data_IF_921236435808
#
_entry.id   IF_921236435808
#
_cell.length_a   1.000
_cell.length_b   1.000
_cell.length_c   1.000
_cell.angle_alpha   90.00
_cell.angle_beta   90.00
_cell.angle_gamma   90.00
#
_symmetry.space_group_name_H-M   'P 1'
#
loop_
_entity.id
_entity.type
_entity.pdbx_description
1 polymer ?
#
# COMPACT_ATOMS: atom_id res chain seq x y z
N UNK A 1 -30.08 -6.21 5.05
CA UNK A 1 -30.07 -7.44 5.67
C UNK A 1 -28.22 -8.40 5.31
N UNK A 2 -27.59 -7.87 6.19
CA UNK A 2 -25.76 -8.40 5.71
C UNK A 2 -26.24 -9.42 7.20
N UNK A 3 -25.51 -10.75 6.58
CA UNK A 3 -24.99 -11.76 7.26
C UNK A 3 -23.46 -11.60 7.44
N UNK A 4 -23.15 -11.41 8.47
CA UNK A 4 -22.09 -11.26 9.31
C UNK A 4 -22.06 -12.95 9.56
N UNK A 5 -20.72 -13.61 8.74
CA UNK A 5 -20.51 -15.01 8.79
C UNK A 5 -19.32 -14.92 10.09
N UNK A 6 -19.59 -15.39 11.55
CA UNK A 6 -18.62 -16.03 12.32
C UNK A 6 -18.37 -17.20 12.46
N UNK A 7 -16.88 -17.81 11.89
CA UNK A 7 -16.91 -19.36 12.13
C UNK A 7 -15.98 -19.28 13.57
N UNK A 8 -17.18 -20.47 14.53
CA UNK A 8 -17.51 -20.43 15.47
C UNK A 8 -15.97 -21.36 15.81
N UNK A 9 -15.98 -20.45 17.35
CA UNK A 9 -14.94 -21.56 18.11
C UNK A 9 -15.40 -22.84 18.48
N UNK A 10 -15.14 -23.90 18.22
CA UNK A 10 -14.82 -25.62 18.57
C UNK A 10 -14.73 -25.59 20.06
N UNK A 11 -15.42 -25.44 21.00
CA UNK A 11 -14.73 -25.83 22.64
C UNK A 11 -15.00 -27.35 22.63
N UNK A 12 -14.26 -27.86 22.84
CA UNK A 12 -13.95 -29.26 23.09
C UNK A 12 -13.62 -29.74 24.23
N UNK A 13 -15.18 -30.24 25.04
CA UNK A 13 -14.99 -30.64 26.50
C UNK A 13 -14.41 -32.53 26.46
N UNK A 14 -13.60 -32.79 27.31
CA UNK A 14 -13.41 -34.08 27.26
C UNK A 14 -13.47 -33.81 28.92
N UNK A 15 -14.11 -35.02 29.43
CA UNK A 15 -14.63 -35.60 30.37
C UNK A 15 -13.83 -36.70 31.07
N UNK A 16 -13.04 -36.30 32.07
CA UNK A 16 -11.97 -37.59 32.84
C UNK A 16 -13.16 -38.82 33.30
N UNK A 17 -12.52 -39.86 32.91
CA UNK A 17 -12.27 -40.94 33.94
C UNK A 17 -11.15 -41.16 33.84
N UNK A 18 -11.44 -42.03 35.79
CA UNK A 18 -10.16 -42.30 36.61
C UNK A 18 -9.86 -43.37 36.06
N UNK A 19 -8.77 -44.23 36.15
CA UNK A 19 -8.58 -45.42 36.56
C UNK A 19 -6.90 -45.52 36.62
N UNK A 20 -6.18 -45.89 37.65
CA UNK A 20 -4.98 -45.67 38.08
C UNK A 20 -4.14 -47.07 37.45
N UNK A 21 -2.84 -46.65 37.00
CA UNK A 21 -1.35 -47.68 37.38
C UNK A 21 -0.43 -46.70 37.36
N UNK A 22 0.67 -46.88 38.20
CA UNK A 22 1.94 -46.00 38.31
C UNK A 22 2.85 -46.70 36.99
N UNK A 23 3.12 -45.53 36.02
CA UNK A 23 4.06 -45.93 35.21
C UNK A 23 4.99 -44.20 35.61
N UNK A 24 6.36 -44.26 36.07
CA UNK A 24 6.89 -43.04 35.57
C UNK A 24 6.55 -42.21 34.33
N UNK A 25 6.03 -41.54 34.43
CA UNK A 25 5.84 -40.28 33.31
C UNK A 25 7.12 -39.39 33.56
N UNK A 26 7.84 -39.63 31.93
CA UNK A 26 8.32 -39.17 30.78
C UNK A 26 7.41 -37.39 30.84
N UNK A 27 8.21 -36.40 31.88
CA UNK A 27 7.75 -35.32 31.75
C UNK A 27 7.62 -34.69 30.25
N UNK A 28 6.39 -35.00 29.35
CA UNK A 28 5.85 -34.50 28.59
C UNK A 28 5.65 -32.89 28.88
N UNK A 29 6.96 -32.49 28.53
CA UNK A 29 6.65 -30.74 27.96
C UNK A 29 5.50 -30.62 27.50
N UNK A 30 4.18 -30.15 28.26
CA UNK A 30 3.06 -29.63 27.45
C UNK A 30 3.58 -27.90 27.33
N UNK A 31 3.89 -27.72 25.87
CA UNK A 31 3.78 -26.41 25.72
C UNK A 31 2.65 -25.31 26.38
N UNK A 32 3.26 -24.64 27.24
CA UNK A 32 2.49 -23.84 27.17
C UNK A 32 1.86 -22.81 26.30
N UNK A 33 0.34 -23.69 26.06
CA UNK A 33 -0.42 -22.86 25.01
C UNK A 33 -1.27 -21.72 25.75
N UNK A 34 -0.21 -20.37 25.40
CA UNK A 34 -0.49 -19.38 26.09
C UNK A 34 -1.07 -18.60 24.65
N UNK A 35 -1.94 -17.68 24.83
CA UNK A 35 -1.96 -16.47 23.90
C UNK A 35 -2.07 -14.89 24.27
N UNK A 36 -1.39 -14.08 23.80
CA UNK A 36 -1.10 -12.79 24.32
C UNK A 36 -1.76 -12.14 23.18
N UNK A 37 -3.18 -11.40 23.94
CA UNK A 37 -4.09 -10.53 22.92
C UNK A 37 -3.20 -8.98 23.11
N UNK A 38 -2.42 -9.15 21.65
CA UNK A 38 -1.90 -7.57 21.40
C UNK A 38 -2.43 -6.49 20.76
N UNK A 39 -2.62 -5.40 20.91
CA UNK A 39 -2.79 -4.42 20.36
C UNK A 39 -1.94 -3.50 19.78
N UNK A 40 -1.69 -3.21 18.15
CA UNK A 40 -0.51 -2.69 17.57
C UNK A 40 -1.07 -0.60 17.16
N UNK A 41 -0.37 0.07 17.64
CA UNK A 41 -0.51 1.35 17.42
C UNK A 41 0.31 1.30 16.08
N UNK A 42 -0.63 1.36 15.00
CA UNK A 42 0.13 1.56 13.81
C UNK A 42 0.61 3.04 13.17
N UNK A 43 1.94 3.36 13.05
CA UNK A 43 2.16 4.85 12.46
C UNK A 43 3.01 4.96 11.76
N UNK A 44 3.46 6.27 11.03
CA UNK A 44 4.27 6.33 9.99
C UNK A 44 5.03 7.63 9.57
N UNK A 45 4.89 7.71 8.36
CA UNK A 45 4.85 9.25 7.64
C UNK A 45 4.02 9.51 6.67
N UNK A 46 2.34 9.13 7.50
CA UNK A 46 1.09 9.49 6.94
C UNK A 46 -0.01 9.49 8.09
N UNK A 47 -0.73 10.50 7.57
CA UNK A 47 -2.15 10.32 8.24
C UNK A 47 -3.07 9.15 8.68
N UNK A 48 -3.43 8.90 10.02
CA UNK A 48 -4.65 7.69 9.89
C UNK A 48 -6.03 8.55 10.68
N UNK A 49 -6.93 8.47 9.74
CA UNK A 49 -8.62 8.84 9.79
C UNK A 49 -8.27 9.27 11.88
N UNK A 50 -8.74 10.43 12.25
CA UNK A 50 -8.78 10.74 13.87
C UNK A 50 -10.08 9.68 13.60
N UNK A 51 -9.84 9.05 15.29
CA UNK A 51 -10.83 8.50 15.66
C UNK A 51 -12.12 8.77 15.97
N UNK A 52 -12.17 9.83 16.24
CA UNK A 52 -13.76 10.40 16.71
C UNK A 52 -14.67 11.90 16.31
N UNK A 53 -13.87 12.52 14.74
CA UNK A 53 -14.38 13.65 14.74
C UNK A 53 -14.42 14.16 13.50
N UNK A 54 -14.07 13.01 12.49
CA UNK A 54 -14.35 13.41 11.29
C UNK A 54 -15.36 12.64 10.43
N UNK A 55 -16.77 13.67 9.85
CA UNK A 55 -17.51 12.74 8.18
C UNK A 55 -16.94 11.63 7.67
N UNK A 56 -17.48 11.36 7.17
CA UNK A 56 -16.78 10.44 5.80
C UNK A 56 -16.44 11.16 4.67
N UNK A 57 -16.90 12.18 4.53
CA UNK A 57 -16.76 13.34 3.81
C UNK A 57 -15.56 14.12 3.77
N UNK A 58 -15.40 14.47 4.88
CA UNK A 58 -13.82 14.86 5.25
C UNK A 58 -12.57 14.25 5.32
N UNK A 59 -12.73 12.91 5.37
CA UNK A 59 -11.66 11.76 5.29
C UNK A 59 -11.03 11.69 4.16
N UNK A 60 -12.15 12.26 3.01
CA UNK A 60 -11.94 11.82 1.03
C UNK A 60 -11.47 13.36 0.57
N UNK A 61 -12.18 14.51 1.43
CA UNK A 61 -11.61 16.00 1.09
C UNK A 61 -9.75 16.27 0.43
N UNK A 62 -9.03 15.65 1.55
CA UNK A 62 -7.85 16.34 0.88
C UNK A 62 -6.90 14.67 0.27
N UNK A 63 -7.32 13.67 0.30
CA UNK A 63 -7.15 12.42 0.21
C UNK A 63 -5.75 11.91 0.58
N UNK A 64 -5.44 12.19 1.51
CA UNK A 64 -4.01 12.11 2.27
C UNK A 64 -4.26 11.38 3.14
N UNK A 65 -5.44 10.63 4.10
CA UNK A 65 -5.61 9.79 4.71
C UNK A 65 -5.23 8.69 4.13
N UNK A 66 -4.42 7.43 4.76
CA UNK A 66 -4.68 5.97 4.45
C UNK A 66 -6.11 5.38 4.79
N UNK A 67 -6.27 3.98 3.80
CA UNK A 67 -7.85 4.05 3.61
C UNK A 67 -7.89 1.99 3.84
N UNK A 68 -6.52 1.70 3.70
CA UNK A 68 -6.74 0.55 4.17
C UNK A 68 -5.57 -0.07 4.65
N UNK A 69 -5.37 -1.47 5.36
CA UNK A 69 -4.37 -2.21 6.41
C UNK A 69 -4.72 -3.56 6.27
N UNK A 70 -3.66 -4.21 5.16
CA UNK A 70 -3.68 -5.43 6.04
C UNK A 70 -2.76 -5.68 6.90
N UNK A 71 -2.56 -7.03 7.81
CA UNK A 71 -1.58 -7.31 8.79
C UNK A 71 -1.98 -8.91 8.69
N UNK A 72 -0.71 -9.24 8.52
CA UNK A 72 -0.41 -11.09 8.23
C UNK A 72 0.28 -11.25 9.49
N UNK A 73 0.21 -12.68 10.26
CA UNK A 73 0.63 -13.00 10.79
C UNK A 73 1.49 -14.43 10.61
N UNK A 74 2.20 -14.14 10.59
CA UNK A 74 2.99 -15.91 10.32
C UNK A 74 4.36 -16.22 11.62
N UNK A 75 3.77 -17.35 11.71
CA UNK A 75 4.76 -18.85 12.57
C UNK A 75 5.06 -19.46 12.36
N UNK A 76 6.59 -19.99 12.21
CA UNK A 76 7.35 -21.09 11.81
C UNK A 76 7.13 -21.17 10.44
N UNK A 77 6.99 -20.09 9.49
CA UNK A 77 6.76 -19.63 8.16
C UNK A 77 5.62 -19.67 7.88
N UNK A 78 4.28 -20.15 8.32
CA UNK A 78 2.83 -20.46 8.20
C UNK A 78 2.10 -18.90 8.47
N UNK A 79 1.38 -19.42 7.81
CA UNK A 79 0.23 -17.96 8.16
C UNK A 79 -0.56 -18.30 9.24
N UNK A 80 -0.61 -17.80 10.23
CA UNK A 80 -2.06 -18.28 11.39
C UNK A 80 -2.78 -17.29 11.75
N UNK A 81 -2.66 -15.89 11.13
CA UNK A 81 -3.64 -14.56 11.27
C UNK A 81 -3.43 -14.25 10.06
N UNK A 82 -4.63 -13.71 9.46
CA UNK A 82 -4.78 -12.08 8.82
C UNK A 82 -5.73 -11.30 9.13
N UNK A 83 -5.99 -10.02 8.94
CA UNK A 83 -6.94 -8.89 9.24
C UNK A 83 -6.27 -8.08 8.02
N UNK A 84 -8.39 -7.37 7.81
CA UNK A 84 -8.12 -6.01 6.88
C UNK A 84 -8.59 -5.30 7.85
N UNK A 85 -8.74 -4.07 7.83
CA UNK A 85 -9.06 -2.56 8.13
C UNK A 85 -9.14 -1.79 6.82
N UNK A 86 -10.25 -1.31 7.08
CA UNK A 86 -10.45 -0.13 5.86
C UNK A 86 -10.81 1.26 7.33
N UNK A 87 -10.66 2.28 6.02
CA UNK A 87 -10.83 3.45 7.29
C UNK A 87 -12.51 3.45 7.55
N UNK A 88 -13.46 2.69 7.27
CA UNK A 88 -14.42 2.49 7.92
C UNK A 88 -14.63 1.84 9.34
N UNK A 89 -13.79 1.09 9.65
CA UNK A 89 -13.53 0.26 10.95
C UNK A 89 -13.52 1.40 11.89
N UNK A 90 -13.76 1.48 13.05
CA UNK A 90 -13.50 1.83 14.46
C UNK A 90 -12.18 2.37 14.64
N UNK A 91 -12.00 1.24 14.51
CA UNK A 91 -10.11 0.72 15.29
C UNK A 91 -9.20 0.63 14.15
N UNK A 92 -9.35 1.51 12.88
CA UNK A 92 -8.60 1.78 11.82
C UNK A 92 -7.07 1.79 12.54
N UNK A 93 -6.18 1.44 12.00
CA UNK A 93 -4.76 1.93 12.68
C UNK A 93 -4.63 1.09 13.93
N UNK A 94 -5.18 0.25 14.54
CA UNK A 94 -5.14 -0.24 16.08
C UNK A 94 -5.38 -1.64 15.92
N UNK A 95 -4.81 -2.33 15.16
CA UNK A 95 -5.28 -4.16 14.63
C UNK A 95 -4.99 -4.62 16.25
N UNK A 96 -5.76 -5.64 16.11
CA UNK A 96 -5.20 -6.62 17.77
C UNK A 96 -5.51 -7.48 17.43
N UNK A 97 -4.06 -8.55 17.60
CA UNK A 97 -4.08 -10.07 17.14
C UNK A 97 -3.61 -10.98 18.22
N UNK A 98 -4.40 -12.19 18.57
CA UNK A 98 -4.22 -13.15 19.18
C UNK A 98 -2.96 -13.93 19.33
N UNK A 99 -2.06 -13.55 19.82
CA UNK A 99 -0.41 -14.06 19.20
C UNK A 99 -0.40 -15.12 20.59
N UNK A 100 0.12 -16.02 19.95
CA UNK A 100 0.64 -17.60 20.95
C UNK A 100 1.87 -17.25 21.14
N UNK A 101 2.62 -18.03 22.01
CA UNK A 101 3.62 -17.91 22.39
C UNK A 101 4.90 -18.34 21.42
N UNK A 102 5.86 -17.65 21.46
CA UNK A 102 7.21 -17.65 20.18
C UNK A 102 7.02 -16.74 19.33
N UNK A 103 7.72 -17.22 18.51
CA UNK A 103 8.35 -15.77 17.34
C UNK A 103 7.34 -16.12 16.18
N UNK A 104 7.22 -14.57 16.06
CA UNK A 104 6.01 -13.94 15.10
C UNK A 104 6.90 -13.49 14.11
N UNK A 105 6.44 -13.65 12.28
CA UNK A 105 6.49 -12.10 11.73
C UNK A 105 5.21 -11.52 11.38
N UNK A 106 5.15 -10.52 11.45
CA UNK A 106 4.01 -9.51 11.24
C UNK A 106 4.23 -8.49 10.29
N UNK A 107 3.15 -8.75 9.22
CA UNK A 107 3.21 -8.17 8.25
C UNK A 107 2.35 -6.68 8.15
N UNK A 108 2.70 -5.96 7.79
CA UNK A 108 1.85 -4.95 7.99
C UNK A 108 1.93 -3.91 6.58
N UNK A 109 0.41 -3.94 5.56
CA UNK A 109 0.91 -3.21 4.57
C UNK A 109 -0.37 -2.30 4.41
N UNK A 110 0.29 -0.43 4.37
CA UNK A 110 -0.81 0.52 4.73
C UNK A 110 -0.99 1.03 2.99
N UNK A 111 -2.11 1.18 2.49
CA UNK A 111 -2.15 2.34 1.61
C UNK A 111 -3.82 2.85 1.42
N UNK A 112 -3.93 3.68 0.73
CA UNK A 112 -4.38 4.54 0.23
C UNK A 112 -5.44 4.30 -1.23
N UNK A 113 -6.60 4.89 -1.41
CA UNK A 113 -7.41 4.40 -2.47
C UNK A 113 -7.91 3.48 -2.55
N UNK A 114 -7.65 2.65 -3.58
CA UNK A 114 -8.63 1.60 -3.70
C UNK A 114 -8.43 0.29 -2.87
N UNK A 115 -9.21 -0.72 -2.44
CA UNK A 115 -8.95 -1.62 -1.93
C UNK A 115 -7.81 -2.63 -2.56
N UNK A 116 -6.76 -2.97 -2.00
CA UNK A 116 -5.85 -4.22 -2.70
C UNK A 116 -6.44 -5.62 -2.63
N UNK A 117 -5.99 -5.86 -3.35
CA UNK A 117 -6.04 -7.80 -3.86
C UNK A 117 -5.33 -8.43 -3.30
N UNK A 118 -5.80 -9.50 -2.36
CA UNK A 118 -4.71 -10.21 -1.16
C UNK A 118 -4.35 -11.69 -1.84
N UNK A 119 -3.06 -12.45 -1.93
CA UNK A 119 -3.11 -13.78 -2.73
C UNK A 119 -1.84 -14.36 -1.53
N UNK A 120 -2.38 -15.04 -0.61
CA UNK A 120 -1.80 -15.51 0.38
C UNK A 120 -0.70 -16.69 -0.21
N UNK A 121 -0.97 -17.68 -1.53
CA UNK A 121 -0.29 -18.58 -2.41
C UNK A 121 0.84 -17.59 -3.13
N UNK A 122 0.73 -16.38 -3.72
CA UNK A 122 1.64 -15.91 -3.98
C UNK A 122 2.16 -14.53 -3.03
N UNK A 123 2.12 -15.19 -2.08
CA UNK A 123 2.79 -14.07 -0.90
C UNK A 123 2.78 -12.75 -1.06
N UNK A 124 1.44 -12.27 -2.20
CA UNK A 124 1.18 -10.85 -2.77
C UNK A 124 0.05 -9.73 -2.22
N UNK A 125 0.19 -8.59 -2.48
CA UNK A 125 -0.90 -7.95 -2.38
C UNK A 125 -0.87 -6.70 -3.21
N UNK A 126 -1.89 -6.70 -4.40
CA UNK A 126 -1.89 -6.41 -5.23
C UNK A 126 -2.67 -4.96 -5.69
N UNK A 127 -2.79 -4.06 -6.49
CA UNK A 127 -3.46 -3.07 -6.51
C UNK A 127 -3.61 -2.86 -8.14
N UNK A 128 -5.32 -2.31 -8.23
CA UNK A 128 -6.00 -2.20 -9.92
C UNK A 128 -5.22 -0.50 -10.05
N UNK A 129 -4.96 -0.35 -8.96
CA UNK A 129 -4.48 1.62 -9.10
C UNK A 129 -3.95 1.64 -7.89
N UNK A 130 -1.91 1.97 -8.01
CA UNK A 130 -0.90 1.87 -6.76
C UNK A 130 -1.09 3.45 -6.58
N UNK A 131 -1.12 3.14 -5.03
CA UNK A 131 -0.84 5.48 -4.40
C UNK A 131 -0.22 5.13 -3.47
N UNK A 132 0.28 6.03 -2.52
CA UNK A 132 1.29 5.68 -1.76
C UNK A 132 0.86 5.28 -0.92
N UNK A 133 1.57 4.07 -0.46
CA UNK A 133 1.84 2.48 0.13
C UNK A 133 3.14 2.11 1.07
N UNK A 134 2.70 1.83 2.42
CA UNK A 134 3.87 1.55 3.33
C UNK A 134 3.37 0.13 4.16
N UNK A 135 4.90 -0.49 4.47
CA UNK A 135 5.32 -2.05 4.89
C UNK A 135 6.15 -1.72 6.00
N UNK A 136 6.08 -2.79 6.81
CA UNK A 136 6.81 -3.46 7.52
C UNK A 136 6.69 -5.18 7.90
N UNK A 137 8.18 -5.35 7.99
CA UNK A 137 7.93 -6.74 8.56
C UNK A 137 8.34 -6.42 10.38
N UNK A 138 7.76 -6.81 10.78
CA UNK A 138 7.57 -6.78 12.54
C UNK A 138 7.88 -8.26 13.01
N UNK A 139 8.94 -8.38 13.78
CA UNK A 139 9.47 -9.48 14.46
C UNK A 139 9.41 -8.94 15.74
N UNK A 140 8.08 -10.14 16.41
CA UNK A 140 7.84 -10.27 17.66
C UNK A 140 8.04 -11.55 18.30
N UNK A 141 9.03 -11.39 19.66
CA UNK A 141 9.13 -12.86 20.34
C UNK A 141 7.75 -12.53 21.28
N UNK A 142 6.96 -13.69 21.60
CA UNK A 142 6.01 -13.39 22.29
C UNK A 142 5.98 -14.56 23.37
N UNK A 143 5.93 -14.03 25.00
CA UNK A 143 6.08 -14.70 26.30
C UNK A 143 4.48 -14.24 27.02
N UNK A 144 4.73 -15.49 27.82
CA UNK A 144 3.61 -15.23 29.00
C UNK A 144 3.57 -13.19 29.57
N UNK A 145 4.78 -12.63 29.55
CA UNK A 145 5.01 -11.19 30.33
C UNK A 145 4.82 -10.58 29.21
N UNK A 146 4.55 -10.86 27.53
CA UNK A 146 4.87 -9.74 26.84
C UNK A 146 3.89 -8.75 26.94
N UNK A 147 3.82 -7.25 26.61
CA UNK A 147 3.17 -6.33 26.68
C UNK A 147 1.97 -6.42 25.73
N UNK A 148 1.08 -6.25 26.29
CA UNK A 148 -0.33 -5.99 25.12
C UNK A 148 -0.64 -4.92 24.16
N UNK A 149 0.20 -3.79 24.50
CA UNK A 149 0.46 -2.57 23.37
C UNK A 149 1.23 -2.69 22.63
N UNK A 150 1.58 -2.54 21.52
CA UNK A 150 2.70 -2.58 20.77
C UNK A 150 2.92 -1.02 19.67
N UNK A 151 3.83 -0.56 19.63
CA UNK A 151 4.22 0.62 18.40
C UNK A 151 4.56 -0.07 17.18
N UNK A 152 4.04 0.28 15.90
CA UNK A 152 4.87 -0.24 14.65
C UNK A 152 4.94 1.15 14.02
N UNK A 153 5.70 1.33 13.12
CA UNK A 153 6.54 2.43 12.31
C UNK A 153 6.10 1.72 10.91
N UNK A 154 5.88 2.01 9.90
CA UNK A 154 5.70 1.59 8.94
C UNK A 154 6.67 2.18 8.03
N UNK A 155 7.43 2.40 6.59
CA UNK A 155 7.84 2.84 6.16
C UNK A 155 7.33 2.51 4.78
N UNK A 156 7.72 4.09 4.01
CA UNK A 156 7.34 3.80 2.38
C UNK A 156 7.97 3.16 1.88
N UNK A 157 7.31 1.86 0.88
CA UNK A 157 7.61 1.13 -0.30
C UNK A 157 7.06 1.95 -1.70
N UNK A 158 6.01 2.75 -2.08
CA UNK A 158 5.64 3.94 -2.94
C UNK A 158 7.13 4.17 -3.65
N UNK A 159 7.13 4.67 -4.90
CA UNK A 159 7.48 5.84 -5.78
C UNK A 159 6.74 6.47 -6.44
N UNK A 160 7.06 7.75 -6.42
CA UNK A 160 6.78 8.64 -7.43
C UNK A 160 6.75 9.21 -8.62
N UNK A 161 6.12 9.54 -9.66
CA UNK A 161 6.25 10.07 -11.01
C UNK A 161 5.25 11.36 -10.49
N UNK A 162 6.21 12.38 -11.28
CA UNK A 162 5.24 13.36 -11.34
C UNK A 162 5.52 14.22 -12.80
N UNK A 163 4.61 14.32 -13.19
CA UNK A 163 4.99 15.21 -15.22
C UNK A 163 4.33 16.56 -14.29
N UNK A 164 5.04 17.31 -14.72
CA UNK A 164 4.78 19.24 -15.38
C UNK A 164 4.63 19.51 -16.37
N UNK A 165 3.63 19.61 -16.69
CA UNK A 165 3.22 19.94 -18.22
C UNK A 165 3.38 21.74 -18.09
N UNK A 166 4.27 22.15 -18.86
CA UNK A 166 5.10 23.40 -18.48
C UNK A 166 4.04 24.16 -19.43
N UNK A 167 3.90 23.60 -20.97
CA UNK A 167 3.41 24.82 -21.71
C UNK A 167 1.63 24.41 -21.74
N UNK A 168 0.81 25.49 -22.14
CA UNK A 168 -0.76 25.40 -22.10
C UNK A 168 -1.18 24.28 -22.67
N UNK A 169 -2.15 23.65 -21.52
CA UNK A 169 -3.07 22.74 -22.11
C UNK A 169 -3.98 23.42 -23.10
N UNK A 170 -4.04 22.52 -24.73
CA UNK A 170 -4.80 23.22 -25.49
C UNK A 170 -5.78 23.11 -25.50
N UNK A 171 -7.32 23.57 -26.42
CA UNK A 171 -8.39 23.34 -26.06
C UNK A 171 -8.80 21.88 -26.51
N UNK A 172 -9.53 21.18 -26.13
CA UNK A 172 -9.70 19.62 -26.66
C UNK A 172 -9.13 18.63 -25.94
N UNK A 173 -8.32 19.47 -25.04
CA UNK A 173 -7.66 18.04 -24.70
C UNK A 173 -8.76 17.27 -24.01
N UNK A 174 -8.83 15.95 -23.59
CA UNK A 174 -9.84 15.87 -22.88
C UNK A 174 -8.87 14.37 -21.89
N UNK A 175 -7.68 14.20 -21.48
CA UNK A 175 -6.75 13.41 -20.58
C UNK A 175 -5.43 13.00 -21.62
N UNK A 176 -4.69 12.77 -20.29
CA UNK A 176 -2.87 12.45 -20.58
C UNK A 176 -2.39 11.08 -20.86
N UNK A 177 -2.51 10.27 -20.93
CA UNK A 177 -1.85 9.24 -20.50
C UNK A 177 -0.43 9.34 -20.22
N UNK A 178 -0.28 8.66 -19.15
CA UNK A 178 1.61 8.39 -19.07
C UNK A 178 1.67 6.57 -18.79
N UNK A 179 2.62 5.86 -19.64
CA UNK A 179 2.94 4.72 -20.17
C UNK A 179 4.36 4.70 -19.85
N UNK A 180 4.63 4.47 -18.59
CA UNK A 180 5.63 3.58 -18.16
C UNK A 180 6.09 2.37 -18.73
N UNK A 181 7.27 1.73 -19.04
CA UNK A 181 7.40 1.14 -20.21
C UNK A 181 7.50 -0.62 -19.38
N UNK A 182 7.83 -0.07 -17.90
CA UNK A 182 7.49 -0.97 -16.80
C UNK A 182 7.32 -0.51 -15.34
N UNK A 183 5.70 -0.82 -14.86
CA UNK A 183 5.52 -0.23 -13.93
C UNK A 183 5.22 -1.44 -12.98
N UNK A 184 5.49 -1.08 -11.31
CA UNK A 184 5.05 -2.12 -10.19
C UNK A 184 4.08 -1.86 -9.61
N UNK A 185 2.75 -3.07 -9.52
CA UNK A 185 1.21 -2.80 -8.90
C UNK A 185 1.00 -3.87 -7.64
N UNK A 186 2.04 -4.54 -7.44
CA UNK A 186 2.19 -5.32 -6.29
C UNK A 186 3.61 -5.09 -5.17
N UNK A 187 3.17 -5.79 -4.06
CA UNK A 187 4.18 -5.88 -3.16
C UNK A 187 3.90 -7.59 -3.01
N UNK A 188 5.66 -8.27 -2.89
CA UNK A 188 5.55 -9.32 -2.00
C UNK A 188 5.58 -8.90 -0.16
N UNK A 189 4.55 -9.31 0.51
CA UNK A 189 4.69 -8.73 1.60
C UNK A 189 5.76 -9.49 2.62
N UNK A 190 6.20 -10.93 2.42
CA UNK A 190 7.17 -11.27 2.93
C UNK A 190 8.44 -10.81 3.01
N UNK A 191 9.27 -10.15 1.48
CA UNK A 191 9.84 -9.64 1.10
C UNK A 191 10.17 -7.71 1.32
N UNK A 192 8.80 -7.21 1.45
CA UNK A 192 8.37 -6.19 1.24
C UNK A 192 9.15 -5.38 -0.41
N UNK A 193 9.20 -6.31 -1.39
CA UNK A 193 9.91 -6.04 -2.80
C UNK A 193 8.49 -5.99 -3.87
N UNK A 194 8.80 -5.18 -5.04
CA UNK A 194 7.75 -4.69 -5.44
C UNK A 194 7.70 -6.22 -6.50
N UNK A 195 6.22 -6.42 -6.83
CA UNK A 195 5.47 -7.61 -7.37
C UNK A 195 4.46 -6.79 -8.51
N UNK A 196 4.54 -7.84 -9.60
CA UNK A 196 3.35 -8.01 -10.52
C UNK A 196 3.70 -6.41 -11.25
N UNK A 197 4.76 -6.86 -12.13
CA UNK A 197 5.38 -5.88 -13.33
C UNK A 197 4.31 -5.47 -14.38
N UNK A 198 3.75 -4.94 -14.99
CA UNK A 198 3.06 -4.28 -15.93
C UNK A 198 3.92 -3.90 -16.97
N UNK A 199 4.04 -4.23 -18.12
CA UNK A 199 4.65 -3.63 -19.55
C UNK A 199 3.51 -2.98 -19.97
N UNK A 200 3.99 -1.41 -20.13
CA UNK A 200 3.18 -0.51 -20.73
C UNK A 200 1.77 -0.28 -19.85
N UNK A 201 2.22 0.05 -18.49
CA UNK A 201 0.84 0.23 -17.42
C UNK A 201 0.84 1.66 -17.95
N UNK A 202 -0.60 1.85 -18.36
CA UNK A 202 -1.02 3.01 -19.12
C UNK A 202 -1.74 3.90 -17.62
N UNK A 203 -1.49 4.95 -17.73
CA UNK A 203 -2.49 5.43 -16.22
C UNK A 203 -2.84 6.86 -17.27
N UNK A 204 -4.44 7.09 -17.50
CA UNK A 204 -5.25 7.48 -17.78
C UNK A 204 -5.32 8.97 -16.71
N UNK A 205 -5.52 10.15 -17.21
CA UNK A 205 -5.55 11.16 -16.26
C UNK A 205 -6.34 12.31 -16.99
N UNK A 206 -7.71 11.99 -16.27
CA UNK A 206 -8.85 13.24 -17.48
C UNK A 206 -7.80 15.03 -16.85
N UNK A 207 -8.09 15.62 -18.01
CA UNK A 207 -7.61 16.95 -17.57
C UNK A 207 -8.78 17.85 -17.91
N UNK A 208 -9.50 18.45 -16.37
CA UNK A 208 -10.37 18.76 -15.92
C UNK A 208 -10.64 20.53 -16.94
N UNK A 209 -11.81 20.85 -17.42
CA UNK A 209 -12.07 22.26 -18.58
C UNK A 209 -11.13 23.22 -17.61
N UNK A 210 -11.08 23.39 -16.05
CA UNK A 210 -10.58 24.77 -15.88
C UNK A 210 -8.95 24.60 -15.93
N UNK A 211 -7.93 23.75 -16.55
CA UNK A 211 -7.04 23.57 -16.59
C UNK A 211 -6.73 24.02 -18.05
N UNK A 212 -7.82 23.92 -19.67
CA UNK A 212 -7.50 24.09 -20.08
C UNK A 212 -6.85 25.41 -20.64
N UNK A 213 -5.82 26.05 -21.17
CA UNK A 213 -5.12 27.32 -21.39
C UNK A 213 -4.18 27.92 -20.18
N UNK A 214 -3.99 26.35 -19.18
CA UNK A 214 -3.24 26.91 -17.97
C UNK A 214 -2.03 26.19 -18.36
N UNK A 215 -1.06 26.70 -17.80
CA UNK A 215 0.59 26.14 -17.67
C UNK A 215 0.79 25.73 -16.30
N UNK A 216 1.89 24.79 -16.22
CA UNK A 216 1.84 24.11 -14.87
C UNK A 216 1.19 23.27 -14.86
N UNK A 217 0.63 22.58 -15.26
CA UNK A 217 0.15 21.19 -15.35
C UNK A 217 0.24 20.10 -14.63
N UNK A 218 0.11 19.74 -13.08
CA UNK A 218 0.90 18.69 -12.68
C UNK A 218 0.32 16.87 -12.80
N UNK A 219 0.72 16.32 -12.86
CA UNK A 219 0.30 15.09 -13.26
C UNK A 219 1.13 14.13 -12.44
N UNK A 220 0.65 13.11 -11.55
CA UNK A 220 1.39 12.20 -10.35
C UNK A 220 0.99 10.44 -10.94
N UNK A 221 1.68 10.12 -10.68
CA UNK A 221 1.24 8.24 -10.96
C UNK A 221 2.04 7.79 -9.66
N UNK A 222 1.38 7.01 -8.95
CA UNK A 222 2.56 5.96 -7.86
C UNK A 222 2.83 4.86 -8.55
N UNK A 223 3.82 3.92 -7.94
CA UNK A 223 4.18 2.30 -8.39
C UNK A 223 5.05 2.13 -7.04
N UNK A 224 5.19 1.00 -7.03
CA UNK A 224 5.49 0.19 -6.13
C UNK A 224 7.16 -0.08 -6.31
N UNK A 225 7.99 0.05 -5.27
CA UNK A 225 9.41 0.04 -5.71
C UNK A 225 10.50 -0.88 -4.64
N UNK A 226 10.94 -1.60 -5.45
CA UNK A 226 11.70 -2.57 -3.84
C UNK A 226 13.83 -1.61 -3.81
N UNK A 227 14.38 -2.10 -2.78
CA UNK A 227 15.26 -1.92 -2.12
C UNK A 227 16.21 -1.22 -3.34
N UNK A 228 16.22 -2.06 -4.47
CA UNK A 228 16.97 -1.02 -5.66
C UNK A 228 16.94 -0.11 -6.18
N UNK A 229 17.48 0.45 -6.88
CA UNK A 229 16.74 1.66 -8.17
C UNK A 229 17.05 0.75 -9.18
N UNK A 230 15.82 1.12 -9.87
CA UNK A 230 15.50 0.90 -11.18
C UNK A 230 15.30 1.99 -12.34
N UNK A 231 15.25 1.61 -13.21
CA UNK A 231 14.97 2.53 -14.74
C UNK A 231 13.79 2.34 -15.43
N UNK A 232 13.25 3.12 -15.85
CA UNK A 232 11.94 2.52 -17.43
C UNK A 232 11.73 3.89 -18.01
N UNK A 233 11.75 3.71 -19.57
CA UNK A 233 11.34 4.45 -20.11
C UNK A 233 10.06 4.93 -19.82
N UNK A 234 9.38 6.32 -20.08
CA UNK A 234 7.77 6.51 -20.07
C UNK A 234 7.65 7.79 -21.10
N UNK A 235 5.91 7.11 -21.65
CA UNK A 235 5.60 7.85 -22.95
C UNK A 235 4.44 8.79 -22.12
N UNK A 236 4.21 9.87 -22.36
CA UNK A 236 3.38 11.15 -21.98
C UNK A 236 2.72 11.39 -23.49
N UNK A 237 1.54 10.96 -23.38
CA UNK A 237 0.72 11.12 -24.51
C UNK A 237 -0.82 12.14 -24.38
N UNK A 238 -1.20 13.46 -24.65
CA UNK A 238 -2.44 14.07 -24.43
C UNK A 238 -3.34 13.63 -25.68
N UNK A 239 -4.35 13.52 -25.46
CA UNK A 239 -5.71 13.33 -25.90
C UNK A 239 -6.70 14.02 -25.84
N UNK A 240 -7.73 14.05 -27.04
CA UNK A 240 -8.75 14.92 -27.45
C UNK A 240 -9.87 14.01 -27.12
N UNK A 241 -11.14 14.42 -26.80
CA UNK A 241 -12.20 13.22 -26.79
C UNK A 241 -12.37 11.91 -27.79
N UNK A 242 -12.01 12.50 -28.69
CA UNK A 242 -11.95 11.19 -30.38
C UNK A 242 -10.49 10.58 -30.30
N UNK A 243 -10.01 10.73 -29.24
CA UNK A 243 -8.86 9.82 -29.25
C UNK A 243 -7.85 10.10 -29.91
N UNK A 244 -7.54 11.54 -30.63
CA UNK A 244 -6.77 11.82 -31.41
C UNK A 244 -5.43 12.60 -30.77
N UNK A 245 -4.25 12.44 -31.16
CA UNK A 245 -3.16 12.66 -30.17
C UNK A 245 -3.05 13.82 -30.74
N UNK A 246 -2.82 14.90 -29.23
CA UNK A 246 -2.72 16.37 -29.52
C UNK A 246 -1.05 16.70 -29.36
N UNK A 247 -0.24 16.03 -28.33
CA UNK A 247 0.94 16.11 -28.32
C UNK A 247 1.29 14.76 -27.37
N UNK A 248 2.62 14.74 -27.98
CA UNK A 248 3.43 13.07 -27.67
C UNK A 248 5.27 13.11 -27.26
N UNK A 249 5.41 12.79 -26.27
CA UNK A 249 6.75 13.15 -26.11
C UNK A 249 6.87 11.71 -24.83
N UNK A 250 8.97 11.03 -24.68
CA UNK A 250 9.08 10.20 -24.57
C UNK A 250 10.45 10.32 -23.07
N UNK A 251 10.53 9.72 -22.16
CA UNK A 251 11.58 10.62 -21.23
C UNK A 251 12.21 8.88 -20.73
N UNK A 252 13.34 8.62 -21.34
CA UNK A 252 14.49 7.79 -21.49
C UNK A 252 15.22 7.90 -19.91
N UNK A 253 15.21 6.38 -19.73
CA UNK A 253 15.79 5.70 -18.37
C UNK A 253 15.56 6.76 -17.30
N UNK A 254 13.65 6.88 -17.02
CA UNK A 254 13.66 7.24 -15.81
C UNK A 254 14.01 6.39 -14.69
N UNK A 255 14.50 7.05 -13.70
CA UNK A 255 15.34 6.41 -12.11
C UNK A 255 13.86 6.82 -11.23
N UNK A 256 13.87 5.68 -10.45
CA UNK A 256 12.86 5.00 -9.65
C UNK A 256 13.81 4.00 -8.31
N UNK A 257 13.45 4.37 -7.07
CA UNK A 257 13.44 3.47 -5.86
C UNK A 257 11.90 4.22 -5.14
N UNK A 258 12.39 3.14 -3.95
CA UNK A 258 11.25 3.37 -2.62
C UNK A 258 11.48 4.41 -2.19
N UNK A 259 10.56 5.31 -1.69
CA UNK A 259 10.54 6.43 -0.76
C UNK A 259 11.31 7.62 -1.75
N UNK A 260 11.11 7.80 -3.00
CA UNK A 260 11.63 8.79 -4.04
C UNK A 260 10.47 9.31 -4.63
N UNK A 261 10.08 10.31 -5.08
CA UNK A 261 9.67 11.37 -5.97
C UNK A 261 10.73 11.34 -7.22
N UNK A 262 10.84 10.89 -8.37
CA UNK A 262 10.72 11.51 -10.00
C UNK A 262 10.38 12.38 -10.29
N UNK A 263 10.38 13.66 -10.53
CA UNK A 263 9.90 14.54 -11.60
C UNK A 263 10.37 15.19 -12.76
N UNK A 264 9.66 15.37 -13.91
CA UNK A 264 9.52 15.90 -14.65
C UNK A 264 9.03 17.31 -15.12
N UNK A 265 9.54 18.17 -16.01
CA UNK A 265 8.44 19.45 -16.41
C UNK A 265 9.53 20.11 -17.69
N UNK A 266 8.45 20.13 -18.26
CA UNK A 266 8.56 20.39 -19.42
C UNK A 266 7.71 20.40 -20.50
N UNK A 267 7.59 20.77 -21.80
CA UNK A 267 6.91 21.19 -22.99
C UNK A 267 6.38 19.51 -23.41
N UNK A 268 5.04 19.69 -23.58
CA UNK A 268 3.88 18.51 -24.38
C UNK A 268 3.83 18.98 -25.64
N UNK A 269 3.13 20.03 -25.86
CA UNK A 269 2.71 20.62 -27.04
C UNK A 269 3.44 21.42 -27.81
N UNK A 270 4.63 21.87 -27.64
CA UNK A 270 5.52 22.35 -28.23
C UNK A 270 6.16 21.71 -29.21
N UNK A 271 6.75 22.15 -30.09
CA UNK A 271 7.19 21.11 -30.80
C UNK A 271 8.92 21.58 -30.25
N UNK A 272 9.82 20.05 -30.29
CA UNK A 272 11.26 20.02 -29.87
C UNK A 272 11.51 19.83 -28.03
N UNK A 273 9.46 20.15 -27.81
CA UNK A 273 9.51 19.94 -26.51
C UNK A 273 10.43 18.68 -25.77
N UNK A 274 10.62 18.48 -24.92
CA UNK A 274 11.68 17.93 -23.79
C UNK A 274 11.29 18.29 -22.39
N UNK A 275 11.36 17.11 -21.68
CA UNK A 275 11.26 17.13 -19.89
C UNK A 275 13.29 17.13 -19.40
N UNK A 276 12.77 18.01 -18.45
CA UNK A 276 14.05 18.19 -17.45
C UNK A 276 13.77 17.69 -16.23
N UNK A 277 14.09 16.78 -15.78
CA UNK A 277 14.38 16.08 -14.21
C UNK A 277 14.60 16.94 -13.34
N UNK A 278 13.96 16.39 -12.32
CA UNK A 278 14.71 16.75 -10.48
C UNK A 278 13.30 15.41 -10.03
N UNK A 279 15.34 14.67 -9.33
CA UNK A 279 14.47 13.48 -7.86
C UNK A 279 14.44 14.18 -6.43
N UNK A 280 14.04 13.47 -5.39
CA UNK A 280 13.49 14.42 -4.62
C UNK A 280 13.56 12.47 -3.46
N UNK A 281 14.24 12.88 -2.93
CA UNK A 281 14.31 11.38 -1.49
C UNK A 281 13.49 11.62 -0.34
N UNK A 282 12.74 10.80 -0.03
CA UNK A 282 11.86 10.93 1.23
C UNK A 282 11.13 12.74 1.06
N UNK A 283 10.06 12.16 -0.12
CA UNK A 283 9.39 13.05 -0.35
C UNK A 283 8.26 13.18 0.66
N UNK A 284 8.43 14.36 1.12
CA UNK A 284 6.45 14.65 1.97
C UNK A 284 5.69 14.47 0.85
N UNK A 285 4.27 14.39 2.03
CA UNK A 285 2.47 14.33 1.56
C UNK A 285 2.69 15.46 0.53
N UNK A 286 3.20 15.96 0.06
CA UNK A 286 2.25 17.36 -0.99
C UNK A 286 1.46 16.36 -2.31
N UNK A 287 0.45 15.46 -1.55
CA UNK A 287 -0.25 15.00 -2.38
C UNK A 287 -1.39 16.27 -2.85
N UNK A 288 -0.44 16.42 -4.47
CA UNK A 288 -1.53 17.12 -5.52
C UNK A 288 -2.70 16.33 -5.80
N UNK A 289 -3.74 16.57 -5.52
CA UNK A 289 -5.14 15.42 -5.55
C UNK A 289 -5.37 15.19 -6.83
N UNK A 290 -5.64 13.27 -6.85
CA UNK A 290 -6.18 13.23 -7.93
C UNK A 290 -6.92 13.84 -8.64
N UNK A 291 -7.06 14.57 -9.69
CA UNK A 291 -7.92 15.13 -10.42
C UNK A 291 -9.26 14.38 -11.42
#
# INVERSE_FOLDING_TARGET
MKTKNYYGLMAMAIAMMTAGCTQEADEFWTEEQGEVVTTFAVGGDFELPAFKAMTRGELTADGKAMTDLWVLDYKDGSLVQQLHQTSDDEDFGSPTLALSLGQHHIYFVCSRGTTPALSTDAHSITWATTSDTFYKDYSANVTSGSTANRSVTLDRVATKLGITIADAIPTGTAYVEITPATWYYGIDYLTGEATAAQTAGTRTINIPESRIGKTGTNLNIFGLSGATEWTTDVTVTARDGEDNILGTATISGAPFKTNRATTYSGSLFSAGGGFAMTLTDSWDDDYLGSW
#
